data_IF_113450875106
#
_entry.id   IF_113450875106
#
_cell.length_a   1.000
_cell.length_b   1.000
_cell.length_c   1.000
_cell.angle_alpha   90.00
_cell.angle_beta   90.00
_cell.angle_gamma   90.00
#
_symmetry.space_group_name_H-M   'P 1'
#
loop_
_entity.id
_entity.type
_entity.pdbx_description
1 polymer ?
#
# COMPACT_ATOMS: atom_id res chain seq x y z
N UNK A 1 -14.40 -1.53 -15.27
CA UNK A 1 -13.71 -2.70 -14.68
C UNK A 1 -12.39 -2.97 -15.69
N UNK A 2 -11.24 -2.87 -15.61
CA UNK A 2 -10.34 -3.13 -16.85
C UNK A 2 -9.72 -4.40 -16.15
N UNK A 3 -9.74 -5.42 -17.06
CA UNK A 3 -9.09 -6.83 -16.96
C UNK A 3 -7.72 -6.75 -16.52
N UNK A 4 -6.99 -5.95 -16.82
CA UNK A 4 -5.82 -5.74 -15.53
C UNK A 4 -5.60 -5.06 -13.78
N UNK A 5 -6.58 -4.24 -13.79
CA UNK A 5 -7.29 -4.29 -12.61
C UNK A 5 -7.77 -5.46 -11.66
N UNK A 6 -8.24 -6.18 -12.59
CA UNK A 6 -9.60 -7.38 -12.17
C UNK A 6 -7.82 -8.51 -11.69
N UNK A 7 -7.00 -8.69 -12.51
CA UNK A 7 -5.78 -9.30 -12.20
C UNK A 7 -4.78 -8.76 -11.20
N UNK A 8 -4.56 -7.78 -10.80
CA UNK A 8 -3.73 -7.06 -9.74
C UNK A 8 -4.58 -7.55 -8.48
N UNK A 9 -5.50 -7.11 -8.27
CA UNK A 9 -6.57 -7.69 -7.32
C UNK A 9 -6.17 -9.17 -6.84
N UNK A 10 -6.99 -9.78 -8.16
CA UNK A 10 -6.74 -11.43 -7.56
C UNK A 10 -5.58 -11.58 -6.99
N UNK A 11 -4.64 -11.31 -7.54
CA UNK A 11 -3.23 -11.55 -7.26
C UNK A 11 -2.58 -11.08 -5.55
N UNK A 12 -3.19 -9.67 -5.90
CA UNK A 12 -3.09 -9.61 -4.08
C UNK A 12 -3.73 -10.06 -3.19
N UNK A 13 -4.70 -10.98 -3.42
CA UNK A 13 -6.12 -11.49 -2.55
C UNK A 13 -5.03 -13.03 -2.43
N UNK A 14 -4.62 -13.51 -3.70
CA UNK A 14 -3.85 -14.77 -3.76
C UNK A 14 -2.62 -14.39 -2.26
N UNK A 15 -1.78 -13.65 -2.48
CA UNK A 15 -0.74 -13.25 -1.77
C UNK A 15 -0.82 -13.00 -0.41
N UNK A 16 -2.14 -12.70 0.03
CA UNK A 16 -2.69 -12.53 1.10
C UNK A 16 -2.57 -13.68 1.48
N UNK A 17 -3.72 -14.25 0.97
CA UNK A 17 -4.18 -16.10 1.59
C UNK A 17 -2.89 -16.80 2.10
N UNK A 18 -2.07 -17.03 0.89
CA UNK A 18 -1.01 -17.40 1.06
C UNK A 18 0.07 -17.55 2.32
N UNK A 19 0.52 -15.94 2.58
CA UNK A 19 0.74 -15.58 3.86
C UNK A 19 0.32 -15.54 5.21
N UNK A 20 -1.16 -15.78 5.18
CA UNK A 20 -1.95 -16.34 5.96
C UNK A 20 -1.78 -17.51 6.52
N UNK A 21 -1.89 -18.34 5.24
CA UNK A 21 -1.64 -20.09 5.80
C UNK A 21 -0.03 -19.88 6.06
N UNK A 22 0.66 -19.58 5.42
CA UNK A 22 2.44 -19.86 6.09
C UNK A 22 2.60 -19.49 7.67
N UNK A 23 1.43 -18.13 8.18
CA UNK A 23 2.20 -17.60 9.40
C UNK A 23 0.55 -18.12 10.22
N UNK A 24 -0.38 -19.00 9.84
CA UNK A 24 -1.53 -19.54 10.65
C UNK A 24 -2.52 -18.41 10.73
N UNK A 25 -2.44 -17.11 10.58
CA UNK A 25 -3.37 -15.87 10.87
C UNK A 25 -4.28 -15.89 10.66
N UNK A 26 -5.40 -17.31 10.62
CA UNK A 26 -6.21 -17.43 10.79
C UNK A 26 -7.33 -16.95 9.48
N UNK A 27 -8.58 -17.20 8.96
CA UNK A 27 -9.43 -16.57 8.04
C UNK A 27 -9.76 -14.58 8.25
N UNK A 28 -9.45 -14.12 9.33
CA UNK A 28 -9.84 -12.67 9.94
C UNK A 28 -8.36 -11.96 8.76
N UNK A 29 -7.48 -12.36 9.12
CA UNK A 29 -6.48 -11.95 8.71
C UNK A 29 -6.68 -12.12 6.56
N UNK A 30 -6.94 -12.72 6.08
CA UNK A 30 -7.03 -12.65 4.88
C UNK A 30 -8.09 -12.17 4.43
N UNK A 31 -9.29 -12.15 5.05
CA UNK A 31 -10.25 -11.64 4.99
C UNK A 31 -10.12 -9.89 5.08
N UNK A 32 -9.38 -9.05 6.31
CA UNK A 32 -8.89 -7.93 5.69
C UNK A 32 -7.94 -7.54 4.75
N UNK A 33 -7.12 -8.64 4.74
CA UNK A 33 -6.51 -8.20 3.60
C UNK A 33 -6.91 -8.02 2.31
N UNK A 34 -7.58 -9.01 1.39
CA UNK A 34 -8.44 -9.31 0.40
C UNK A 34 -9.62 -7.68 0.78
N UNK A 35 -10.23 -7.14 1.75
CA UNK A 35 -10.82 -6.13 2.28
C UNK A 35 -10.30 -4.60 1.33
N UNK A 36 -9.05 -4.75 2.02
CA UNK A 36 -7.90 -3.65 2.08
C UNK A 36 -7.51 -3.34 0.82
N UNK A 37 -7.26 -4.86 0.02
CA UNK A 37 -6.67 -4.90 -1.58
C UNK A 37 -7.66 -4.34 -2.39
N UNK A 38 -8.94 -4.58 -1.99
CA UNK A 38 -10.34 -4.15 -3.04
C UNK A 38 -10.54 -2.29 -2.61
N UNK A 39 -10.26 -2.05 -1.50
CA UNK A 39 -10.30 -1.05 -1.27
C UNK A 39 -9.30 0.03 -2.37
N UNK A 40 -7.82 -0.30 -2.28
CA UNK A 40 -6.89 0.10 -3.00
C UNK A 40 -6.81 0.24 -4.65
N UNK A 41 -7.46 -1.04 -5.36
CA UNK A 41 -8.36 -1.10 -6.23
C UNK A 41 -9.27 0.09 -6.51
N UNK A 42 -10.19 0.06 -5.94
CA UNK A 42 -11.40 1.31 -5.68
C UNK A 42 -11.23 2.62 -5.65
N UNK A 43 -10.22 3.03 -4.79
CA UNK A 43 -9.35 4.32 -4.22
C UNK A 43 -8.98 4.63 -5.48
N UNK A 44 -9.62 5.43 -6.55
CA UNK A 44 -8.70 5.90 -7.47
C UNK A 44 -7.17 6.10 -6.63
N UNK A 45 -5.62 6.15 -7.47
CA UNK A 45 -4.68 6.51 -6.89
C UNK A 45 -5.23 7.89 -5.93
N UNK A 46 -4.66 7.93 -4.59
CA UNK A 46 -3.90 9.48 -4.14
C UNK A 46 -2.94 10.03 -5.29
N UNK A 47 -3.50 11.07 -5.67
CA UNK A 47 -2.55 11.87 -6.12
C UNK A 47 -1.10 11.75 -5.51
N UNK A 48 -0.31 10.90 -6.42
CA UNK A 48 1.53 10.48 -5.92
C UNK A 48 1.96 12.09 -5.19
N UNK A 49 1.76 12.03 -3.96
CA UNK A 49 2.28 12.91 -3.09
C UNK A 49 3.34 13.47 -3.51
N UNK A 50 3.73 14.31 -4.23
CA UNK A 50 4.55 15.08 -4.65
C UNK A 50 5.77 14.71 -3.27
N UNK A 51 6.74 14.43 -3.21
CA UNK A 51 7.93 14.36 -2.73
C UNK A 51 8.31 15.19 -2.22
N UNK A 52 7.67 15.77 -0.68
CA UNK A 52 8.47 16.71 0.21
C UNK A 52 9.51 16.75 0.20
N UNK A 53 10.20 17.60 -0.85
CA UNK A 53 11.80 17.96 -0.76
C UNK A 53 12.18 18.11 1.00
N UNK A 54 13.65 17.70 0.99
CA UNK A 54 13.85 18.12 2.09
C UNK A 54 14.20 18.87 2.51
N UNK A 55 13.66 19.65 3.57
CA UNK A 55 14.03 21.45 3.92
C UNK A 55 15.45 21.69 4.48
N UNK A 56 15.65 22.44 3.23
CA UNK A 56 17.57 22.59 2.74
C UNK A 56 17.53 23.15 4.61
N UNK A 57 18.64 22.44 5.38
CA UNK A 57 18.66 23.16 6.49
C UNK A 57 19.73 24.74 6.82
N UNK A 58 18.97 25.19 7.18
CA UNK A 58 19.53 26.57 7.96
C UNK A 58 20.61 26.89 8.13
N UNK A 59 21.31 27.28 7.19
CA UNK A 59 23.02 27.75 7.97
C UNK A 59 22.80 28.39 9.24
N UNK A 60 23.21 27.60 9.96
CA UNK A 60 23.28 28.08 11.44
C UNK A 60 24.44 28.95 11.15
N UNK A 61 24.69 30.48 11.34
CA UNK A 61 25.40 31.39 10.99
C UNK A 61 26.58 31.19 12.33
N UNK A 62 27.09 30.29 12.83
CA UNK A 62 27.68 30.00 13.50
C UNK A 62 28.84 30.74 14.32
N UNK A 63 29.40 31.51 13.12
CA UNK A 63 30.64 32.16 13.42
C UNK A 63 30.62 33.52 12.14
N UNK A 64 30.11 34.22 13.16
CA UNK A 64 30.28 35.98 12.97
C UNK A 64 30.38 36.95 14.27
#
# INVERSE_FOLDING_TARGET
>A
MDAYEQAKHTARVFLTECRARRHALGYWFSFNAAKRARIRATASAPMSAQPCAPALPAQLDLFA
#
